data_IF_581135194236
#
_entry.id   IF_581135194236
#
_cell.length_a   1.000
_cell.length_b   1.000
_cell.length_c   1.000
_cell.angle_alpha   90.00
_cell.angle_beta   90.00
_cell.angle_gamma   90.00
#
_symmetry.space_group_name_H-M   'P 1'
#
loop_
_entity.id
_entity.type
_entity.pdbx_description
1 polymer ?
#
# COMPACT_ATOMS: atom_id res chain seq x y z
N UNK A 1 41.30 19.83 21.26
CA UNK A 1 40.46 19.30 20.73
C UNK A 1 39.66 18.09 21.32
N UNK A 2 39.98 17.43 22.31
CA UNK A 2 38.50 16.27 23.05
C UNK A 2 37.42 17.60 23.23
N UNK A 3 37.70 18.73 24.33
CA UNK A 3 36.51 19.59 24.56
C UNK A 3 35.86 20.06 23.46
N UNK A 4 36.31 20.38 22.26
CA UNK A 4 35.78 20.72 20.68
C UNK A 4 35.17 20.03 20.25
N UNK A 5 34.80 18.38 19.99
CA UNK A 5 34.49 17.35 19.92
C UNK A 5 32.80 17.47 20.55
N UNK A 6 33.23 17.50 21.93
CA UNK A 6 32.19 17.05 23.11
C UNK A 6 30.94 18.36 22.89
N UNK A 7 31.83 19.85 22.32
CA UNK A 7 30.68 21.16 22.50
C UNK A 7 29.81 20.96 20.73
N UNK A 8 30.89 20.09 19.68
CA UNK A 8 29.58 20.01 18.60
C UNK A 8 28.73 19.39 18.78
N UNK A 9 29.33 18.15 19.76
CA UNK A 9 28.03 17.01 19.69
C UNK A 9 26.98 17.61 20.47
N UNK A 10 26.89 18.05 21.96
CA UNK A 10 25.82 18.66 22.66
C UNK A 10 24.83 19.83 21.56
N UNK A 11 25.81 20.90 21.06
CA UNK A 11 25.07 21.75 20.19
C UNK A 11 24.22 20.86 19.31
N UNK A 12 25.19 19.79 18.63
CA UNK A 12 23.99 18.76 17.44
C UNK A 12 22.74 18.45 17.85
N UNK A 13 23.24 17.81 19.38
CA UNK A 13 21.81 17.61 19.89
C UNK A 13 20.78 18.07 20.23
N UNK A 14 20.96 19.55 21.06
CA UNK A 14 20.54 20.61 21.07
C UNK A 14 19.52 21.10 20.22
N UNK A 15 20.28 21.23 19.10
CA UNK A 15 19.36 21.87 17.63
C UNK A 15 18.18 20.37 17.64
N UNK A 16 18.69 19.58 17.64
CA UNK A 16 17.46 18.58 17.00
C UNK A 16 16.39 18.52 18.29
N UNK A 17 16.45 18.90 19.58
CA UNK A 17 15.47 19.21 20.83
C UNK A 17 14.73 20.38 20.64
N UNK A 18 15.29 21.26 19.87
CA UNK A 18 14.32 22.97 19.16
C UNK A 18 13.46 23.08 18.27
N UNK A 19 13.67 21.60 17.23
CA UNK A 19 12.59 21.66 16.43
C UNK A 19 11.73 21.52 16.29
N UNK A 20 10.65 22.37 16.66
CA UNK A 20 9.12 21.63 16.47
C UNK A 20 8.48 20.97 15.37
N UNK A 21 8.59 19.65 16.04
CA UNK A 21 7.77 18.64 15.22
C UNK A 21 6.40 19.59 14.90
N UNK A 22 6.26 20.45 13.99
CA UNK A 22 4.98 20.78 13.77
C UNK A 22 4.15 19.85 12.89
N UNK A 23 3.60 19.01 13.65
CA UNK A 23 2.10 18.49 12.76
C UNK A 23 1.81 18.97 11.78
N UNK A 24 2.27 18.90 10.50
CA UNK A 24 1.50 19.48 9.50
C UNK A 24 0.96 17.74 9.30
N UNK A 25 0.05 17.49 9.41
CA UNK A 25 -0.98 16.47 8.61
C UNK A 25 -0.94 16.78 6.92
N UNK A 26 0.36 15.43 6.60
CA UNK A 26 0.77 14.97 5.12
C UNK A 26 1.91 14.46 5.23
N UNK A 27 2.16 13.25 6.11
CA UNK A 27 3.26 12.72 5.76
C UNK A 27 2.83 11.60 5.17
N UNK A 28 2.80 11.50 3.71
CA UNK A 28 2.86 10.51 2.33
C UNK A 28 4.57 10.43 2.61
N UNK A 29 4.74 9.12 3.69
CA UNK A 29 5.88 8.16 3.63
C UNK A 29 7.19 8.06 3.39
N UNK A 30 7.52 7.68 4.66
CA UNK A 30 9.42 7.82 4.73
C UNK A 30 10.13 6.33 4.41
N UNK A 31 9.13 5.57 4.23
CA UNK A 31 9.48 4.09 4.13
C UNK A 31 8.53 3.88 2.52
N UNK A 32 8.59 3.43 1.30
CA UNK A 32 7.79 2.49 0.32
C UNK A 32 8.02 1.19 0.57
N UNK A 33 7.03 0.14 0.80
CA UNK A 33 7.08 -1.16 0.60
C UNK A 33 7.19 -1.36 -0.98
N UNK A 34 8.24 -1.65 -1.44
CA UNK A 34 8.63 -1.95 -2.97
C UNK A 34 8.11 -3.41 -3.35
N UNK A 35 8.02 -4.22 -2.65
CA UNK A 35 7.82 -5.93 -2.65
C UNK A 35 7.87 -6.50 -1.60
N UNK A 36 6.56 -7.06 -1.43
CA UNK A 36 6.22 -8.72 -0.37
C UNK A 36 6.84 -10.08 -1.20
N UNK A 37 7.20 -10.60 -0.40
CA UNK A 37 7.38 -11.87 -0.94
C UNK A 37 7.00 -12.94 0.28
N UNK A 38 5.61 -13.89 -0.11
CA UNK A 38 5.12 -14.42 0.89
C UNK A 38 5.05 -15.98 0.55
N UNK A 39 6.24 -16.72 1.28
CA UNK A 39 6.25 -18.18 1.66
C UNK A 39 5.62 -18.51 2.24
N UNK A 40 4.38 -19.33 1.59
CA UNK A 40 3.62 -20.31 2.40
C UNK A 40 4.25 -21.54 2.67
N UNK A 41 3.74 -21.70 3.89
CA UNK A 41 3.95 -23.24 4.62
C UNK A 41 2.90 -23.63 5.53
N UNK A 42 2.41 -24.50 5.47
CA UNK A 42 1.79 -24.91 6.09
C UNK A 42 0.29 -23.87 6.55
N UNK A 43 -0.19 -23.47 8.03
CA UNK A 43 -0.87 -22.52 8.38
C UNK A 43 -0.28 -21.36 8.52
N UNK A 44 1.47 -21.33 8.41
CA UNK A 44 1.99 -20.32 8.68
C UNK A 44 2.28 -19.65 7.29
N UNK A 45 3.32 -18.56 7.49
CA UNK A 45 4.26 -18.44 5.85
C UNK A 45 5.52 -17.44 6.42
N UNK A 46 6.76 -17.32 5.67
CA UNK A 46 7.49 -16.01 5.91
C UNK A 46 7.42 -15.08 5.01
N UNK A 47 7.49 -14.17 5.43
CA UNK A 47 7.17 -12.64 4.61
C UNK A 47 8.02 -12.09 4.84
N UNK A 48 9.18 -11.54 3.49
CA UNK A 48 10.28 -10.92 3.06
C UNK A 48 10.05 -9.75 2.71
N UNK A 49 9.69 -8.75 3.17
CA UNK A 49 9.40 -7.15 3.14
C UNK A 49 10.98 -6.33 2.64
N UNK A 50 10.55 -6.09 1.29
CA UNK A 50 11.25 -5.00 0.33
C UNK A 50 11.17 -4.22 0.72
N UNK A 51 11.89 -2.62 0.98
CA UNK A 51 11.69 -1.25 1.08
C UNK A 51 12.40 -0.33 0.60
N UNK A 52 12.04 0.78 0.20
CA UNK A 52 13.07 2.09 -0.29
C UNK A 52 12.67 3.18 0.40
N UNK A 53 14.21 3.78 1.28
CA UNK A 53 14.22 5.12 2.26
C UNK A 53 14.08 6.18 1.10
N UNK A 54 13.07 6.26 0.44
CA UNK A 54 13.45 7.52 -0.63
C UNK A 54 13.30 8.98 0.15
N UNK A 55 14.73 9.65 0.39
CA UNK A 55 14.74 10.90 1.15
C UNK A 55 15.32 10.98 2.72
N UNK A 56 15.92 10.04 3.06
CA UNK A 56 16.45 10.22 4.40
C UNK A 56 15.45 9.60 5.32
N UNK A 57 16.36 9.01 6.53
CA UNK A 57 17.29 8.29 6.87
C UNK A 57 17.78 7.01 6.82
N UNK A 58 18.39 6.78 5.56
CA UNK A 58 19.74 5.98 5.35
C UNK A 58 21.07 6.20 6.65
N UNK A 59 21.06 7.39 6.40
CA UNK A 59 22.18 8.05 7.61
C UNK A 59 21.91 7.96 9.46
N UNK A 60 20.56 7.99 9.36
CA UNK A 60 20.40 7.92 10.91
C UNK A 60 20.04 6.17 11.20
N UNK A 61 19.60 5.21 9.74
CA UNK A 61 19.50 3.96 10.34
C UNK A 61 21.12 3.36 10.17
N UNK A 62 21.88 4.10 9.69
CA UNK A 62 23.39 4.02 9.89
C UNK A 62 23.82 3.76 11.23
N UNK A 63 23.35 4.98 11.91
CA UNK A 63 24.11 5.38 13.21
C UNK A 63 23.21 4.48 14.55
N UNK A 64 22.22 4.48 14.16
CA UNK A 64 20.79 3.97 15.20
C UNK A 64 20.30 2.55 14.97
N UNK A 65 20.50 1.74 14.02
CA UNK A 65 20.50 0.26 13.71
C UNK A 65 18.77 0.47 13.37
N UNK A 66 18.46 -0.76 12.32
CA UNK A 66 17.12 -0.69 11.39
C UNK A 66 16.03 -1.28 12.31
N UNK A 67 16.43 -1.33 14.05
CA UNK A 67 15.39 -0.56 15.12
C UNK A 67 14.37 1.01 14.70
N UNK A 68 15.10 1.87 14.42
CA UNK A 68 13.98 2.53 13.76
C UNK A 68 12.96 2.22 12.84
N UNK A 69 13.29 1.35 11.99
CA UNK A 69 11.84 0.65 11.06
C UNK A 69 10.53 0.08 11.79
N UNK A 70 11.26 -0.24 12.92
CA UNK A 70 10.34 -1.16 13.61
C UNK A 70 8.98 -0.91 13.94
N UNK A 71 8.62 0.65 14.22
CA UNK A 71 7.39 0.97 14.42
C UNK A 71 6.91 0.87 13.22
N UNK A 72 7.33 1.38 12.00
CA UNK A 72 6.35 1.28 10.81
C UNK A 72 6.41 0.11 9.93
N UNK A 73 7.16 -1.06 9.97
CA UNK A 73 6.86 -2.48 9.82
C UNK A 73 5.59 -3.19 10.71
N UNK A 74 5.61 -2.71 12.07
CA UNK A 74 4.17 -2.70 12.85
C UNK A 74 3.37 -1.89 12.10
N UNK A 75 3.14 -1.04 11.86
CA UNK A 75 1.60 -0.39 11.34
C UNK A 75 0.96 -0.98 10.05
N UNK A 76 1.87 -1.35 9.48
CA UNK A 76 1.81 -2.11 8.01
C UNK A 76 1.11 -3.62 7.89
N UNK A 77 1.77 -3.93 8.93
CA UNK A 77 1.35 -6.10 9.38
C UNK A 77 0.72 -5.78 10.64
N UNK A 78 0.23 -4.93 10.84
CA UNK A 78 -1.05 -5.08 12.13
C UNK A 78 -2.20 -6.10 12.53
N UNK A 79 -2.59 -6.34 11.48
CA UNK A 79 -3.41 -7.00 11.18
C UNK A 79 -2.99 -8.44 11.03
N UNK A 80 -2.23 -8.86 10.83
CA UNK A 80 -0.80 -10.02 11.12
C UNK A 80 -0.72 -10.53 12.33
N UNK A 81 -0.75 -11.56 12.38
CA UNK A 81 -0.33 -12.83 13.89
C UNK A 81 1.30 -12.70 13.64
N UNK A 82 2.47 -11.94 13.41
CA UNK A 82 3.55 -12.52 13.05
C UNK A 82 4.95 -11.76 14.24
N UNK A 83 6.01 -12.60 14.10
CA UNK A 83 7.71 -12.21 14.56
C UNK A 83 8.12 -11.75 13.93
N UNK A 84 9.03 -10.42 14.31
CA UNK A 84 10.27 -10.12 13.14
C UNK A 84 11.54 -11.18 13.71
N UNK A 85 11.83 -11.64 12.64
CA UNK A 85 12.38 -12.78 12.41
C UNK A 85 13.69 -11.77 12.14
N UNK A 86 14.17 -10.91 11.32
CA UNK A 86 14.94 -10.23 10.92
C UNK A 86 15.05 -8.54 10.30
N UNK A 87 15.70 -7.42 10.69
CA UNK A 87 15.37 -6.08 9.87
C UNK A 87 16.75 -5.45 9.31
N UNK A 88 16.75 -5.91 8.22
CA UNK A 88 17.85 -5.36 7.95
C UNK A 88 17.62 -3.80 7.48
N UNK A 89 18.80 -2.63 6.02
CA UNK A 89 18.57 -1.06 6.07
C UNK A 89 17.20 -1.69 4.98
N UNK A 90 17.09 -2.41 4.14
CA UNK A 90 16.42 -2.18 3.21
C UNK A 90 15.42 -3.54 2.33
N UNK A 91 15.34 -4.44 3.68
CA UNK A 91 14.75 -5.65 3.68
C UNK A 91 14.08 -6.20 5.54
N UNK A 92 13.05 -6.36 5.90
CA UNK A 92 12.56 -7.27 6.68
C UNK A 92 11.81 -8.72 6.56
N UNK A 93 12.47 -9.35 7.54
CA UNK A 93 11.78 -11.06 7.43
C UNK A 93 11.02 -11.53 8.46
N UNK A 94 9.62 -11.61 8.51
CA UNK A 94 8.66 -11.80 9.56
C UNK A 94 8.19 -13.31 9.38
N UNK A 95 8.16 -13.81 10.37
CA UNK A 95 7.21 -14.82 10.81
C UNK A 95 5.83 -14.80 10.97
N UNK A 96 5.01 -15.58 10.04
CA UNK A 96 3.19 -14.92 9.95
C UNK A 96 2.67 -16.37 10.46
N UNK A 97 2.05 -16.52 11.63
CA UNK A 97 1.33 -17.52 11.97
C UNK A 97 -0.05 -17.01 11.58
N UNK A 98 -1.10 -18.61 11.64
CA UNK A 98 -2.37 -18.47 11.67
C UNK A 98 -2.80 -18.36 10.68
N UNK A 99 -1.94 -17.49 9.28
CA UNK A 99 -2.72 -17.10 8.27
C UNK A 99 -3.67 -17.76 7.20
N UNK A 100 -3.34 -18.91 7.40
CA UNK A 100 -4.29 -20.15 6.27
C UNK A 100 -5.01 -20.78 7.03
N UNK A 101 -6.19 -21.44 6.96
CA UNK A 101 -7.31 -22.53 7.33
C UNK A 101 -7.22 -24.21 6.48
N UNK A 102 -6.73 -24.85 7.32
CA UNK A 102 -6.69 -26.62 6.62
C UNK A 102 -8.12 -26.86 6.15
N UNK A 103 -8.43 -27.08 5.33
CA UNK A 103 -9.57 -27.40 4.73
C UNK A 103 -9.94 -28.59 3.97
N UNK A 104 -10.16 -29.92 3.73
CA UNK A 104 -10.34 -30.57 2.77
C UNK A 104 -9.13 -31.16 2.00
N UNK A 105 -7.92 -31.11 2.67
CA UNK A 105 -6.45 -31.75 2.11
C UNK A 105 -5.39 -30.31 1.44
N UNK A 106 -5.87 -28.97 1.74
CA UNK A 106 -5.86 -27.50 1.43
C UNK A 106 -5.48 -26.80 2.20
N UNK A 107 -4.30 -25.61 2.01
CA UNK A 107 -4.61 -25.03 2.48
C UNK A 107 -5.36 -23.22 1.97
N UNK A 108 -5.78 -22.89 2.86
CA UNK A 108 -6.72 -21.66 2.65
C UNK A 108 -6.66 -20.28 3.12
N UNK A 109 -5.80 -19.24 2.15
CA UNK A 109 -5.64 -18.09 2.60
C UNK A 109 -6.95 -17.43 2.52
N UNK A 110 -7.30 -15.96 3.13
CA UNK A 110 -8.56 -15.24 2.78
C UNK A 110 -7.62 -13.55 2.79
N UNK A 111 -8.26 -13.38 1.57
CA UNK A 111 -8.13 -12.10 1.27
C UNK A 111 -8.20 -10.87 2.48
N UNK A 112 -9.26 -11.20 3.11
CA UNK A 112 -9.82 -10.05 4.17
C UNK A 112 -8.91 -9.25 5.26
N UNK A 113 -7.27 -9.95 5.01
CA UNK A 113 -6.37 -8.84 5.83
C UNK A 113 -5.62 -8.21 5.04
N UNK A 114 -5.97 -6.71 5.58
CA UNK A 114 -5.49 -5.55 4.97
C UNK A 114 -4.20 -5.39 5.42
N UNK A 115 -3.27 -5.09 4.50
CA UNK A 115 -2.16 -4.10 4.94
C UNK A 115 -2.43 -2.68 5.38
N UNK A 116 -1.59 -1.85 5.81
CA UNK A 116 -1.78 -0.50 7.35
C UNK A 116 -1.38 0.06 5.30
N UNK A 117 -0.51 0.26 4.73
CA UNK A 117 -0.05 0.69 3.97
C UNK A 117 0.27 -0.16 2.56
N UNK A 118 -0.78 0.74 1.39
CA UNK A 118 0.13 -0.02 -0.29
C UNK A 118 0.89 -0.69 -0.36
N UNK A 119 0.84 -2.10 -1.04
CA UNK A 119 2.45 -2.75 -1.20
C UNK A 119 2.33 -2.48 -2.76
N UNK A 120 3.53 -2.39 -3.64
CA UNK A 120 3.20 -2.55 -4.77
C UNK A 120 3.43 -3.92 -5.85
N UNK A 121 4.26 -4.68 -5.35
CA UNK A 121 4.60 -5.66 -5.67
C UNK A 121 4.31 -7.08 -4.97
N UNK A 122 3.78 -8.26 -5.16
CA UNK A 122 3.46 -9.36 -3.74
C UNK A 122 4.24 -10.50 -4.99
N UNK A 123 4.96 -10.93 -4.67
CA UNK A 123 5.32 -12.40 -5.17
C UNK A 123 4.55 -13.61 -3.90
N UNK A 124 4.32 -14.50 -4.49
CA UNK A 124 3.55 -15.75 -3.58
C UNK A 124 4.16 -16.85 -3.99
N UNK A 125 4.79 -17.82 -3.08
CA UNK A 125 5.22 -18.88 -3.37
C UNK A 125 4.17 -19.95 -2.33
N UNK A 126 3.80 -20.82 -2.84
CA UNK A 126 3.18 -22.08 -2.35
C UNK A 126 3.46 -23.39 -2.75
N UNK A 127 4.11 -24.64 -1.61
CA UNK A 127 4.65 -25.75 -2.03
C UNK A 127 4.26 -26.36 -2.93
N UNK A 128 3.21 -26.43 -3.55
CA UNK A 128 2.54 -27.29 -4.67
C UNK A 128 3.28 -26.41 -6.18
N UNK A 129 4.06 -25.09 -6.10
CA UNK A 129 4.27 -24.62 -6.94
C UNK A 129 5.56 -24.14 -7.20
N UNK A 130 6.95 -24.74 -8.16
CA UNK A 130 7.66 -24.07 -8.34
C UNK A 130 7.83 -22.48 -8.93
N UNK A 131 6.94 -22.66 -9.33
CA UNK A 131 6.91 -21.02 -9.55
C UNK A 131 5.83 -20.20 -9.32
N UNK A 132 6.59 -18.49 -8.49
CA UNK A 132 5.53 -17.62 -7.95
C UNK A 132 4.46 -17.20 -8.55
N UNK A 133 3.50 -16.97 -7.68
CA UNK A 133 2.43 -16.04 -8.63
C UNK A 133 2.71 -14.26 -8.02
N UNK A 134 2.77 -13.54 -9.23
CA UNK A 134 3.16 -12.24 -9.13
C UNK A 134 2.14 -11.76 -9.01
N UNK A 135 1.75 -10.98 -8.04
CA UNK A 135 0.84 -9.98 -8.31
C UNK A 135 0.84 -8.57 -8.20
N UNK A 136 0.37 -7.69 -9.31
CA UNK A 136 0.86 -6.04 -9.43
C UNK A 136 -0.07 -5.47 -9.94
N UNK A 137 -0.67 -3.86 -9.62
CA UNK A 137 -1.13 -3.59 -10.43
C UNK A 137 -2.62 -4.00 -10.78
N UNK A 138 -3.01 -3.98 -9.79
CA UNK A 138 -5.01 -4.85 -9.50
C UNK A 138 -5.52 -3.83 -10.28
N UNK A 139 -6.34 -4.76 -11.12
CA UNK A 139 -7.73 -3.92 -11.74
C UNK A 139 -8.31 -3.06 -11.19
N UNK A 140 -8.68 -2.07 -11.49
CA UNK A 140 -9.89 -1.24 -10.19
C UNK A 140 -11.71 -1.55 -11.16
N UNK A 141 -11.29 -0.61 -12.30
CA UNK A 141 -12.66 -0.68 -13.13
C UNK A 141 -11.96 -0.22 -14.50
N UNK A 142 -13.11 -0.56 -15.49
CA UNK A 142 -12.79 -0.02 -17.16
C UNK A 142 -13.35 1.97 -16.67
N UNK A 143 -12.70 2.42 -17.07
CA UNK A 143 -13.09 3.83 -17.18
C UNK A 143 -14.02 4.49 -18.69
N UNK A 144 -14.47 3.98 -19.36
CA UNK A 144 -15.48 4.36 -20.30
C UNK A 144 -16.57 3.92 -19.81
N UNK A 145 -16.44 2.39 -19.26
CA UNK A 145 -18.40 2.10 -18.03
C UNK A 145 -18.51 2.34 -16.96
N UNK A 146 -17.85 3.55 -16.78
CA UNK A 146 -18.38 4.41 -15.42
C UNK A 146 -18.94 5.77 -16.16
N UNK A 147 -19.99 6.29 -15.86
CA UNK A 147 -21.06 5.59 -15.29
C UNK A 147 -21.51 4.27 -16.01
N UNK A 148 -21.50 3.01 -15.25
CA UNK A 148 -22.22 2.41 -16.20
C UNK A 148 -22.41 0.61 -15.25
N UNK A 149 -21.73 -0.11 -15.98
CA UNK A 149 -21.79 -1.62 -15.61
C UNK A 149 -20.72 -1.80 -15.03
N UNK A 150 -19.72 -0.79 -14.48
CA UNK A 150 -18.56 -0.52 -13.89
C UNK A 150 -18.42 0.00 -12.59
N UNK A 151 -19.47 0.35 -12.40
CA UNK A 151 -19.81 1.81 -11.31
C UNK A 151 -19.70 0.83 -10.48
N UNK A 152 -20.37 -0.32 -10.02
CA UNK A 152 -20.08 -1.36 -8.56
C UNK A 152 -18.38 -1.69 -8.26
N UNK A 153 -17.57 -1.70 -9.48
CA UNK A 153 -15.74 -1.47 -9.38
C UNK A 153 -15.37 -0.74 -8.60
N UNK A 154 -15.73 0.42 -9.28
CA UNK A 154 -15.43 1.84 -8.88
C UNK A 154 -16.14 2.21 -7.06
N UNK A 155 -16.99 1.61 -7.11
CA UNK A 155 -17.72 1.84 -5.47
C UNK A 155 -16.58 0.55 -4.38
N UNK A 156 -17.01 -0.46 -4.57
CA UNK A 156 -15.70 -1.43 -4.01
C UNK A 156 -14.28 -1.08 -4.08
N UNK A 157 -13.57 0.01 -5.14
CA UNK A 157 -12.38 0.41 -4.97
C UNK A 157 -12.57 2.01 -3.74
N UNK A 158 -13.71 2.63 -3.96
CA UNK A 158 -13.17 3.28 -2.77
C UNK A 158 -14.13 2.87 -1.46
N UNK A 159 -15.06 1.85 -1.33
CA UNK A 159 -15.12 1.58 -0.30
C UNK A 159 -13.89 0.49 0.90
N UNK A 160 -13.96 -0.36 0.01
CA UNK A 160 -12.99 -1.16 0.29
C UNK A 160 -11.14 -0.85 0.52
N UNK A 161 -10.79 -0.37 -0.61
CA UNK A 161 -9.36 -0.13 -0.45
C UNK A 161 -9.09 0.95 0.14
N UNK A 162 -9.89 2.52 -0.23
CA UNK A 162 -9.85 3.81 -0.02
C UNK A 162 -10.24 4.18 1.79
N UNK A 163 -11.19 3.59 2.18
CA UNK A 163 -12.31 3.27 3.39
C UNK A 163 -13.48 4.73 3.51
N UNK A 164 -13.98 4.57 2.39
CA UNK A 164 -14.44 5.84 1.70
C UNK A 164 -15.74 5.15 1.53
N UNK A 165 -16.62 4.91 2.86
CA UNK A 165 -18.18 3.63 3.05
C UNK A 165 -18.83 4.76 2.36
N UNK A 166 -18.92 6.47 2.16
CA UNK A 166 -20.04 7.01 1.96
C UNK A 166 -20.38 7.34 0.35
N UNK A 167 -19.17 6.77 0.01
CA UNK A 167 -19.38 6.76 -1.81
C UNK A 167 -20.25 6.13 -2.71
N UNK A 168 -20.66 4.72 -1.50
CA UNK A 168 -21.70 3.53 -2.06
C UNK A 168 -22.96 3.98 -2.86
N UNK A 169 -23.08 4.83 -1.80
CA UNK A 169 -23.98 5.71 -2.03
C UNK A 169 -24.59 6.95 -2.94
N UNK A 170 -23.46 7.41 -3.46
CA UNK A 170 -22.95 8.56 -4.35
C UNK A 170 -23.45 8.36 -5.60
N UNK A 171 -23.31 9.99 -5.63
CA UNK A 171 -24.40 9.95 -7.13
C UNK A 171 -22.74 9.97 -7.84
N UNK A 172 -22.80 9.61 -9.37
CA UNK A 172 -21.66 8.85 -9.92
C UNK A 172 -22.03 9.92 -11.22
N UNK A 173 -20.98 11.15 -11.68
CA UNK A 173 -21.20 11.64 -13.19
C UNK A 173 -20.41 11.63 -13.78
N UNK A 174 -19.90 11.67 -15.06
CA UNK A 174 -18.64 12.07 -16.15
C UNK A 174 -19.02 13.42 -16.52
N UNK A 175 -17.74 14.36 -16.68
CA UNK A 175 -18.10 15.01 -17.88
C UNK A 175 -18.38 15.08 -19.08
N UNK A 176 -18.90 15.96 -20.11
CA UNK A 176 -19.20 15.50 -21.37
C UNK A 176 -17.86 15.48 -22.08
N UNK A 177 -16.83 15.63 -21.52
CA UNK A 177 -15.38 15.59 -22.37
C UNK A 177 -14.85 14.22 -22.07
N UNK A 178 -15.56 13.71 -21.19
CA UNK A 178 -15.15 12.08 -21.07
C UNK A 178 -13.77 12.45 -20.02
N UNK A 179 -13.40 13.18 -19.26
CA UNK A 179 -12.05 13.57 -18.70
C UNK A 179 -12.17 12.98 -17.24
N UNK A 180 -13.41 13.63 -16.37
CA UNK A 180 -13.03 13.55 -15.38
C UNK A 180 -14.58 12.91 -14.50
N UNK A 181 -14.22 11.79 -13.79
CA UNK A 181 -15.73 11.05 -12.98
C UNK A 181 -15.43 11.76 -11.73
N UNK A 182 -17.15 12.29 -11.05
CA UNK A 182 -17.77 12.81 -10.17
C UNK A 182 -17.93 11.87 -9.42
N UNK A 183 -17.52 11.42 -8.07
CA UNK A 183 -18.71 10.70 -7.18
C UNK A 183 -19.03 11.41 -6.03
N UNK A 184 -20.36 11.82 -5.68
CA UNK A 184 -20.49 12.99 -4.79
C UNK A 184 -21.83 12.28 -3.93
N UNK A 185 -21.86 13.67 -2.96
CA UNK A 185 -23.24 13.54 -2.00
C UNK A 185 -23.14 14.95 -1.83
N UNK A 186 -24.39 15.89 -0.91
CA UNK A 186 -24.91 17.11 -0.78
C UNK A 186 -22.96 17.70 0.13
N UNK A 187 -22.23 17.00 0.89
CA UNK A 187 -21.61 16.96 1.82
C UNK A 187 -20.01 16.67 1.32
N UNK A 188 -19.78 16.05 0.37
CA UNK A 188 -18.40 15.35 -0.10
C UNK A 188 -18.69 14.81 -1.45
N UNK A 189 -17.32 14.96 -2.04
CA UNK A 189 -16.75 14.52 -3.25
C UNK A 189 -15.65 14.30 -3.63
N UNK A 190 -15.23 13.40 -4.21
CA UNK A 190 -14.44 12.58 -4.79
C UNK A 190 -14.89 13.05 -6.41
N UNK A 191 -13.24 13.94 -7.03
CA UNK A 191 -12.87 13.63 -8.21
C UNK A 191 -11.68 13.11 -9.12
N UNK A 192 -12.23 11.89 -9.62
CA UNK A 192 -11.18 11.18 -10.89
C UNK A 192 -11.04 12.23 -12.01
N UNK A 193 -9.48 12.83 -11.92
CA UNK A 193 -9.57 13.01 -13.49
C UNK A 193 -8.43 12.57 -14.03
N UNK A 194 -8.41 12.24 -15.47
CA UNK A 194 -7.43 11.68 -16.69
C UNK A 194 -6.34 12.93 -16.62
N UNK A 195 -4.80 12.16 -16.83
CA UNK A 195 -3.93 12.83 -17.29
C UNK A 195 -4.11 13.47 -19.05
N UNK A 196 -3.43 14.89 -19.27
CA UNK A 196 -3.50 14.55 -20.72
C UNK A 196 -3.26 13.81 -21.30
N UNK A 197 -2.61 12.67 -21.51
CA UNK A 197 -1.96 12.11 -22.20
C UNK A 197 -2.67 10.11 -22.04
N UNK A 198 -4.09 10.69 -20.87
CA UNK A 198 -4.42 9.32 -20.31
C UNK A 198 -3.51 8.09 -20.23
N UNK A 199 -2.40 8.47 -19.62
CA UNK A 199 -1.24 7.76 -18.85
C UNK A 199 -1.95 7.15 -17.41
N UNK A 200 -2.24 8.44 -17.04
CA UNK A 200 -2.40 8.29 -15.61
C UNK A 200 -3.74 8.96 -15.14
N UNK A 201 -4.63 8.54 -13.48
CA UNK A 201 -5.43 9.56 -13.38
C UNK A 201 -5.53 9.53 -11.88
N UNK A 202 -5.45 10.99 -11.77
CA UNK A 202 -5.87 11.32 -9.79
C UNK A 202 -6.69 11.29 -9.64
N UNK A 203 -6.87 10.93 -8.80
CA UNK A 203 -8.13 10.65 -7.53
C UNK A 203 -7.76 11.34 -6.13
N UNK A 204 -8.72 12.44 -6.09
CA UNK A 204 -8.72 13.68 -5.09
C UNK A 204 -10.58 13.55 -4.33
N UNK A 205 -9.89 13.54 -3.22
CA UNK A 205 -11.02 13.70 -1.68
C UNK A 205 -11.22 14.98 -1.55
N UNK A 206 -12.25 15.46 -1.19
CA UNK A 206 -12.64 16.02 -0.67
C UNK A 206 -11.56 16.98 0.78
N UNK A 207 -10.93 15.66 1.42
CA UNK A 207 -10.06 16.39 2.38
C UNK A 207 -8.66 16.36 1.67
N UNK A 208 -8.58 16.64 0.52
CA UNK A 208 -7.40 17.03 0.37
C UNK A 208 -6.66 15.83 -0.07
N UNK A 209 -6.80 14.19 0.15
CA UNK A 209 -5.86 13.45 0.02
C UNK A 209 -5.72 13.44 -1.91
N UNK A 210 -4.72 12.74 -2.15
CA UNK A 210 -4.54 12.34 -3.84
C UNK A 210 -3.73 11.29 -3.75
N UNK A 211 -4.52 10.45 -4.45
CA UNK A 211 -4.29 8.97 -5.07
C UNK A 211 -4.17 9.04 -6.79
N UNK A 212 -3.07 8.55 -7.32
CA UNK A 212 -2.37 8.72 -8.60
C UNK A 212 -2.89 7.11 -8.89
N UNK A 213 -3.34 7.07 -10.18
CA UNK A 213 -3.81 5.52 -10.37
C UNK A 213 -3.13 5.31 -11.77
N UNK A 214 -2.99 4.08 -12.47
CA UNK A 214 -2.19 3.78 -13.49
C UNK A 214 -3.40 3.84 -14.67
N UNK A 215 -3.69 4.54 -16.26
CA UNK A 215 -4.17 4.12 -16.89
C UNK A 215 -3.92 3.03 -17.73
N UNK A 216 -4.03 2.05 -18.09
CA UNK A 216 -3.95 1.39 -19.47
C UNK A 216 -4.84 1.32 -20.63
N UNK A 217 -4.59 0.97 -22.17
CA UNK A 217 -5.49 1.07 -23.17
C UNK A 217 -5.35 -0.65 -23.55
N UNK A 218 -6.34 -1.03 -23.40
CA UNK A 218 -6.28 -2.45 -23.69
C UNK A 218 -7.62 -2.28 -25.01
N UNK A 219 -8.23 -3.92 -25.67
CA UNK A 219 -9.06 -4.13 -26.51
C UNK A 219 -10.49 -3.61 -25.63
N UNK A 220 -10.61 -3.48 -24.66
CA UNK A 220 -12.01 -3.02 -23.96
C UNK A 220 -12.67 -1.95 -23.44
N UNK A 221 -11.14 -1.10 -23.61
CA UNK A 221 -10.93 0.36 -23.80
C UNK A 221 -9.81 1.15 -22.80
N UNK A 222 -10.09 2.38 -21.94
CA UNK A 222 -9.60 2.82 -20.84
C UNK A 222 -9.46 1.69 -19.62
N UNK A 223 -8.63 0.74 -18.99
CA UNK A 223 -8.80 0.29 -17.77
C UNK A 223 -8.03 1.22 -16.74
N UNK A 224 -8.64 1.36 -15.80
CA UNK A 224 -8.01 2.40 -14.24
C UNK A 224 -7.12 0.85 -13.80
N UNK A 225 -6.34 1.32 -12.90
CA UNK A 225 -5.42 -0.14 -12.27
C UNK A 225 -4.70 1.01 -11.15
N UNK A 226 -4.65 0.36 -9.50
CA UNK A 226 -4.15 0.82 -8.60
C UNK A 226 -1.99 0.52 -8.83
N UNK A 227 -1.55 1.23 -8.23
CA UNK A 227 -0.19 1.20 -8.22
C UNK A 227 0.05 0.06 -6.74
N UNK A 228 -0.93 0.14 -6.02
CA UNK A 228 -0.56 -0.53 -4.47
C UNK A 228 -1.36 -1.75 -4.45
N UNK A 229 -1.26 -2.39 -3.94
CA UNK A 229 -1.77 -3.94 -3.26
C UNK A 229 -2.20 -3.60 -1.79
N UNK A 230 -3.41 -3.53 -1.16
CA UNK A 230 -3.79 -2.91 -0.18
C UNK A 230 -4.25 -4.19 0.78
N UNK A 231 -4.36 -5.49 0.00
CA UNK A 231 -5.11 -6.81 0.69
C UNK A 231 -4.33 -7.87 0.23
N UNK A 232 -4.35 -9.28 0.92
CA UNK A 232 -2.97 -10.50 0.31
C UNK A 232 -4.36 -10.82 -0.73
N UNK A 233 -4.07 -11.25 -1.87
CA UNK A 233 -5.01 -11.82 -2.33
C UNK A 233 -5.36 -13.69 -2.13
N UNK A 234 -6.76 -13.72 -2.41
CA UNK A 234 -6.80 -15.16 -2.11
C UNK A 234 -5.65 -16.22 -2.60
N UNK A 235 -5.54 -17.12 -1.96
CA UNK A 235 -4.59 -18.34 -2.04
C UNK A 235 -4.78 -19.54 -1.43
N UNK A 236 -4.80 -20.58 -2.40
CA UNK A 236 -5.47 -22.20 -1.87
C UNK A 236 -4.14 -23.19 -2.34
N UNK A 237 -3.68 -24.14 -2.03
CA UNK A 237 -2.57 -24.87 -2.11
C UNK A 237 -2.23 -26.07 -1.16
N UNK A 238 -1.25 -27.09 -1.37
CA UNK A 238 -1.03 -28.32 -0.70
C UNK A 238 0.39 -28.03 -0.36
N UNK A 239 0.54 -28.64 1.08
CA UNK A 239 1.87 -29.09 1.38
C UNK A 239 1.95 -30.60 1.30
#
# INVERSE_FOLDING_TARGET
MRNLVFVIFTVLVLIFLVLPFTEGKNQKNSLDITSLTINFDKTGAIFTVNYDLSKLPRLYILFLGSRGLEPKVKAVFSNFDYEIIKMDQDKAVLRVENITRYDKGYYLHDSRIKFGEGISVIDIYTPDSPYPKRYSNPYLFNWDNVPGNESFRLNIFLKDDLGIDWAVNAQILKSDDNRTISVFTEERYIEIALDKNNGKALLRTSDSETYELQVKKDKDGLGIYSPYIYSTPNIYYRS
#
